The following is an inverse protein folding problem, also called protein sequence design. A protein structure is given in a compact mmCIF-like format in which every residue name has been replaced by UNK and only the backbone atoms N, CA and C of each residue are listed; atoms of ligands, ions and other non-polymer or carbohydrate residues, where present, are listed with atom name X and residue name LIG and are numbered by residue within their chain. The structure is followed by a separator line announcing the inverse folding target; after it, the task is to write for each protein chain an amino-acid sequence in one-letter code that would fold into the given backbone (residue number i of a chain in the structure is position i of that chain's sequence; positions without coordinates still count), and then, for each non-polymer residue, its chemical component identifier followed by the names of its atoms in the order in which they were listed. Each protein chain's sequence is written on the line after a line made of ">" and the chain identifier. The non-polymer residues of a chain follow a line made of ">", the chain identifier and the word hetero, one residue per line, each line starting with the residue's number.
data_IF_927203779129
#
_entry.id   IF_927203779129
#
_cell.length_a   1.000
_cell.length_b   1.000
_cell.length_c   1.000
_cell.angle_alpha   90.00
_cell.angle_beta   90.00
_cell.angle_gamma   90.00
#
_symmetry.space_group_name_H-M   'P 1'
#
loop_
_entity.id
_entity.type
_entity.pdbx_description
1 polymer ?
#
# COMPACT_ATOMS: atom_id res chain seq x y z
N UNK A 1 33.17 34.47 -7.01
CA UNK A 1 31.70 33.97 -7.75
C UNK A 1 31.66 32.13 -7.21
N UNK A 2 30.50 32.40 -6.53
CA UNK A 2 30.41 31.13 -6.50
C UNK A 2 29.64 29.74 -7.73
N UNK A 3 30.15 29.09 -7.80
CA UNK A 3 29.41 28.89 -9.50
C UNK A 3 27.42 28.39 -8.44
N UNK A 4 26.67 28.23 -9.65
CA UNK A 4 25.36 28.48 -9.43
C UNK A 4 25.41 26.87 -9.22
N UNK A 5 24.92 26.67 -8.33
CA UNK A 5 24.24 25.07 -7.79
C UNK A 5 23.39 24.47 -8.73
N UNK A 6 23.86 23.61 -9.35
CA UNK A 6 23.15 23.14 -10.61
C UNK A 6 21.66 22.34 -10.59
N UNK A 7 21.74 22.10 -9.01
CA UNK A 7 20.09 21.25 -8.43
C UNK A 7 20.03 21.83 -6.78
N UNK A 8 18.35 22.60 -7.20
CA UNK A 8 17.79 22.90 -6.12
C UNK A 8 17.30 21.66 -5.65
N UNK A 9 16.99 21.60 -4.28
CA UNK A 9 16.69 20.15 -3.14
C UNK A 9 15.23 20.72 -3.13
N UNK A 10 14.03 20.33 -3.36
CA UNK A 10 12.89 20.25 -3.12
C UNK A 10 12.10 19.53 -1.83
N UNK A 11 11.56 20.29 -1.25
CA UNK A 11 10.96 20.14 -0.26
C UNK A 11 10.43 18.82 -0.03
N UNK A 12 10.78 17.94 0.69
CA UNK A 12 9.88 15.98 1.00
C UNK A 12 10.89 15.50 1.32
N UNK A 13 10.85 14.19 2.33
CA UNK A 13 11.46 13.37 2.09
C UNK A 13 10.42 12.11 2.17
N UNK A 14 10.98 11.17 1.39
CA UNK A 14 9.66 9.39 1.14
C UNK A 14 11.13 8.24 1.60
N UNK A 15 10.27 7.49 2.00
CA UNK A 15 11.10 5.99 2.29
C UNK A 15 10.33 5.30 0.99
N UNK A 16 11.10 4.85 -0.18
CA UNK A 16 10.77 3.74 -0.78
C UNK A 16 11.58 2.48 -0.14
N UNK A 17 10.31 1.42 0.32
CA UNK A 17 10.76 -0.11 0.44
C UNK A 17 10.20 -0.87 -0.25
N UNK A 18 11.25 -1.32 -1.00
CA UNK A 18 11.23 -2.48 -2.17
C UNK A 18 11.99 -3.65 -0.91
N UNK A 19 11.14 -4.60 -0.44
CA UNK A 19 12.28 -5.96 0.16
C UNK A 19 11.61 -6.35 1.65
N UNK A 20 11.78 -7.32 1.91
CA UNK A 20 11.94 -8.05 3.34
C UNK A 20 12.43 -7.39 4.43
N UNK A 21 11.99 -6.72 5.54
CA UNK A 21 12.37 -6.63 6.85
C UNK A 21 14.21 -7.20 6.97
N UNK A 22 14.38 -8.53 6.48
CA UNK A 22 15.80 -8.53 7.10
C UNK A 22 17.04 -8.04 6.08
N UNK A 23 16.24 -8.00 4.54
CA UNK A 23 17.28 -6.98 3.66
C UNK A 23 17.04 -5.45 3.79
N UNK A 24 17.42 -4.82 4.27
CA UNK A 24 17.74 -3.64 5.27
C UNK A 24 18.09 -2.08 3.88
N UNK A 25 17.31 -2.17 2.92
CA UNK A 25 17.81 -1.18 2.29
C UNK A 25 16.84 -0.14 2.11
N UNK A 26 16.42 0.72 3.18
CA UNK A 26 15.23 1.85 3.53
C UNK A 26 15.65 2.75 2.22
N UNK A 27 15.18 2.84 1.09
CA UNK A 27 15.68 4.12 0.42
C UNK A 27 15.52 5.30 0.46
N UNK A 28 16.06 5.89 1.04
CA UNK A 28 15.55 7.84 0.64
C UNK A 28 15.46 8.41 -0.29
N UNK A 29 13.90 8.74 -0.38
CA UNK A 29 13.42 9.40 -1.65
C UNK A 29 13.48 10.87 -1.67
N UNK A 30 14.57 11.71 -2.77
CA UNK A 30 14.46 12.91 -2.21
C UNK A 30 14.12 13.23 -4.00
N UNK A 31 14.04 14.72 -3.74
CA UNK A 31 13.54 15.21 -5.20
C UNK A 31 14.23 16.25 -5.24
N UNK A 32 15.05 16.69 -6.99
CA UNK A 32 15.66 17.77 -7.01
C UNK A 32 15.79 18.25 -8.26
N UNK A 33 15.35 19.82 -8.12
CA UNK A 33 14.90 20.66 -9.28
C UNK A 33 16.18 21.09 -10.31
N UNK A 34 16.34 20.48 -11.61
CA UNK A 34 17.40 20.85 -12.44
C UNK A 34 17.02 21.90 -13.16
N UNK A 35 17.99 22.35 -14.29
CA UNK A 35 17.15 23.34 -14.96
C UNK A 35 15.98 23.21 -16.06
N UNK A 36 15.87 22.31 -16.57
CA UNK A 36 15.26 21.22 -17.42
C UNK A 36 14.07 19.70 -17.13
N UNK A 37 14.87 19.57 -16.03
CA UNK A 37 14.03 18.18 -15.46
C UNK A 37 14.13 18.46 -14.06
N UNK A 38 13.17 17.32 -13.63
CA UNK A 38 13.16 16.76 -11.90
C UNK A 38 14.01 15.93 -12.02
N UNK A 39 14.73 15.41 -10.77
CA UNK A 39 15.69 14.39 -10.93
C UNK A 39 14.97 13.96 -9.47
N UNK A 40 15.15 12.75 -9.61
CA UNK A 40 14.37 11.56 -8.07
C UNK A 40 15.75 10.80 -7.79
N UNK A 41 16.07 11.47 -6.38
CA UNK A 41 17.32 10.24 -5.88
C UNK A 41 16.76 9.13 -5.21
N UNK A 42 17.28 7.98 -5.10
CA UNK A 42 16.66 7.16 -4.23
C UNK A 42 18.31 6.57 -3.58
N UNK A 43 17.92 6.96 -2.43
CA UNK A 43 19.72 6.57 -1.87
C UNK A 43 19.47 5.61 -0.82
N UNK A 44 20.10 4.08 -0.98
CA UNK A 44 20.35 3.56 0.07
C UNK A 44 21.98 3.90 0.75
N UNK A 45 22.31 2.79 1.94
CA UNK A 45 23.33 2.81 2.75
C UNK A 45 24.52 2.78 1.39
N UNK A 46 24.92 1.73 0.71
CA UNK A 46 25.72 1.76 -0.24
C UNK A 46 25.71 2.37 -1.72
N UNK A 47 24.33 2.76 -2.32
CA UNK A 47 23.96 3.07 -3.38
C UNK A 47 23.29 3.95 -3.85
N UNK A 48 23.20 5.25 -4.37
CA UNK A 48 22.29 5.86 -4.98
C UNK A 48 21.83 5.45 -6.88
N UNK A 49 20.44 5.94 -6.66
CA UNK A 49 19.82 5.78 -8.03
C UNK A 49 19.38 7.13 -8.47
N UNK A 50 19.66 7.04 -9.67
CA UNK A 50 19.26 8.39 -9.91
C UNK A 50 18.07 8.49 -11.27
N UNK A 51 16.92 8.95 -11.00
CA UNK A 51 15.96 8.94 -12.13
C UNK A 51 15.87 10.28 -12.59
N UNK A 52 16.11 10.52 -13.94
CA UNK A 52 15.58 12.28 -14.35
C UNK A 52 14.33 12.17 -15.41
N UNK A 53 13.27 13.12 -15.14
CA UNK A 53 12.37 13.30 -16.07
C UNK A 53 12.27 14.70 -16.53
N UNK A 54 12.51 14.62 -17.88
CA UNK A 54 12.26 16.18 -18.22
C UNK A 54 10.70 16.66 -18.61
N UNK A 55 11.04 17.86 -17.97
CA UNK A 55 9.72 18.34 -18.08
C UNK A 55 9.01 18.52 -19.34
N UNK A 56 9.19 18.39 -20.33
CA UNK A 56 8.82 17.82 -21.54
C UNK A 56 7.98 17.13 -21.93
N UNK A 57 8.61 16.11 -21.17
CA UNK A 57 8.28 14.70 -21.31
C UNK A 57 7.39 14.19 -19.89
N UNK A 58 6.82 14.87 -19.46
CA UNK A 58 5.96 14.98 -18.29
C UNK A 58 4.96 15.18 -18.52
N UNK A 59 3.89 14.37 -18.49
CA UNK A 59 2.70 13.93 -19.12
C UNK A 59 1.24 14.57 -18.47
N UNK A 60 1.42 13.82 -17.02
CA UNK A 60 0.57 14.02 -15.91
C UNK A 60 1.52 14.12 -14.47
N UNK A 61 0.99 14.94 -13.37
CA UNK A 61 1.46 14.39 -11.94
C UNK A 61 0.08 14.41 -11.43
N UNK A 62 -0.36 12.81 -10.54
CA UNK A 62 -1.10 12.56 -9.95
C UNK A 62 -1.16 12.48 -8.54
N UNK A 63 -2.14 13.22 -7.59
CA UNK A 63 -1.81 13.80 -5.78
C UNK A 63 -3.02 12.56 -5.71
N UNK A 64 -3.12 12.03 -4.73
CA UNK A 64 -4.40 11.23 -4.39
C UNK A 64 -4.81 11.19 -2.44
N UNK A 65 -5.32 11.24 -2.33
CA UNK A 65 -5.51 11.68 -0.65
C UNK A 65 -5.33 10.46 -0.13
N UNK A 66 -4.68 9.49 0.34
CA UNK A 66 -4.52 8.40 1.38
C UNK A 66 -5.29 7.88 2.40
N UNK A 67 -5.72 7.54 3.37
CA UNK A 67 -6.40 6.90 4.13
C UNK A 67 -5.63 6.74 5.38
N UNK A 68 -4.14 6.56 5.20
CA UNK A 68 -2.94 5.99 6.28
C UNK A 68 -3.01 7.11 7.19
N UNK A 69 -2.73 8.39 7.04
CA UNK A 69 -2.80 9.61 8.45
C UNK A 69 -4.27 9.33 9.37
N UNK A 70 -5.44 9.13 8.66
CA UNK A 70 -6.51 9.06 9.71
C UNK A 70 -6.74 7.10 10.17
N UNK A 71 -6.08 6.85 9.69
CA UNK A 71 -6.35 4.90 10.18
C UNK A 71 -4.79 5.72 11.50
N UNK A 72 -3.97 6.19 11.24
CA UNK A 72 -2.61 6.34 12.21
C UNK A 72 -3.21 6.89 13.79
N UNK A 73 -4.02 8.51 13.11
CA UNK A 73 -4.29 8.88 14.38
C UNK A 73 -5.33 8.19 15.03
N UNK A 74 -6.37 7.41 14.03
CA UNK A 74 -7.66 6.49 15.00
C UNK A 74 -6.36 5.58 15.78
N UNK A 75 -5.96 4.81 15.62
CA UNK A 75 -4.96 4.07 16.11
C UNK A 75 -4.22 4.32 17.41
N UNK A 76 -3.63 5.75 17.40
CA UNK A 76 -2.63 6.44 17.98
C UNK A 76 -3.94 6.91 19.59
N UNK A 77 -5.05 7.45 18.86
CA UNK A 77 -6.25 8.07 19.87
C UNK A 77 -6.78 6.66 20.55
N UNK A 78 -6.87 5.75 19.92
CA UNK A 78 -6.84 4.29 21.32
C UNK A 78 -6.27 4.34 21.58
N UNK A 79 -4.71 3.64 21.72
CA UNK A 79 -3.31 3.76 22.55
C UNK A 79 -3.78 4.78 23.54
N UNK A 80 -3.94 5.76 23.54
CA UNK A 80 -3.83 6.91 23.95
C UNK A 80 -5.32 6.75 25.26
N UNK A 81 -6.27 6.42 24.57
CA UNK A 81 -7.26 6.30 25.36
C UNK A 81 -7.18 5.57 26.51
N UNK A 82 -6.59 3.98 26.13
CA UNK A 82 -6.09 3.09 26.68
C UNK A 82 -5.21 3.51 27.94
N UNK A 83 -4.01 3.90 27.88
CA UNK A 83 -3.24 4.13 28.75
C UNK A 83 -3.65 5.45 29.43
N UNK A 84 -4.21 5.99 29.58
CA UNK A 84 -5.14 7.22 29.99
C UNK A 84 -5.78 6.60 30.59
N UNK A 85 -6.98 5.72 30.71
CA UNK A 85 -7.44 4.97 31.32
C UNK A 85 -7.16 3.85 32.33
N UNK A 86 -6.06 3.80 32.07
CA UNK A 86 -5.54 2.23 32.79
C UNK A 86 -4.26 3.28 33.93
N UNK A 87 -4.19 4.70 33.53
CA UNK A 87 -3.43 5.75 34.45
C UNK A 87 -4.52 5.94 35.37
N UNK A 88 -5.69 6.29 35.10
CA UNK A 88 -6.62 6.91 35.92
C UNK A 88 -7.09 5.75 37.18
N UNK A 89 -6.87 4.55 36.85
CA UNK A 89 -7.23 3.52 37.61
C UNK A 89 -6.28 2.74 38.72
N UNK A 90 -4.65 3.61 38.51
CA UNK A 90 -3.59 2.92 39.00
C UNK A 90 -3.77 3.98 40.17
N UNK A 91 -3.56 3.16 41.35
CA UNK A 91 -3.08 4.05 42.97
C UNK A 91 -1.92 4.71 42.51
N UNK A 92 -0.91 3.97 42.27
CA UNK A 92 0.84 4.21 42.93
C UNK A 92 1.24 5.34 41.51
N UNK A 93 1.77 6.56 42.63
CA UNK A 93 2.10 7.56 41.62
C UNK A 93 3.68 7.34 40.26
N UNK A 94 3.94 5.87 40.99
CA UNK A 94 5.33 5.95 39.63
C UNK A 94 4.48 5.60 38.29
N UNK A 95 3.74 4.26 38.70
CA UNK A 95 2.64 3.58 37.69
C UNK A 95 2.02 4.20 36.81
N UNK A 96 1.09 5.41 37.69
CA UNK A 96 0.95 6.44 37.07
C UNK A 96 1.11 7.85 35.84
N UNK A 97 2.18 7.73 36.26
CA UNK A 97 3.70 8.45 36.02
C UNK A 97 4.65 7.15 34.54
N UNK A 98 4.29 6.67 34.86
CA UNK A 98 4.83 6.15 33.30
C UNK A 98 3.98 5.99 32.46
N UNK A 99 2.81 5.48 32.67
CA UNK A 99 1.33 5.13 31.97
C UNK A 99 1.18 6.71 30.92
N UNK A 100 1.01 7.32 31.89
CA UNK A 100 0.94 8.93 31.58
C UNK A 100 2.07 9.50 30.60
N UNK A 101 3.53 8.57 30.87
CA UNK A 101 4.97 9.43 30.39
C UNK A 101 4.34 8.36 28.52
N UNK A 102 3.66 7.60 28.93
CA UNK A 102 3.65 6.57 27.15
C UNK A 102 2.57 7.13 26.59
N UNK A 103 1.57 7.11 27.59
CA UNK A 103 0.37 8.00 26.89
C UNK A 103 0.70 9.59 26.25
N UNK A 104 1.47 10.26 26.82
CA UNK A 104 2.45 11.30 26.16
C UNK A 104 3.29 10.94 25.38
N UNK A 105 3.85 10.13 24.83
CA UNK A 105 4.65 9.50 23.75
C UNK A 105 4.00 9.87 22.63
N UNK A 106 2.72 8.83 22.60
CA UNK A 106 1.52 8.02 21.77
C UNK A 106 0.99 10.06 21.27
N UNK A 107 0.47 10.74 22.13
CA UNK A 107 0.23 12.05 21.81
C UNK A 107 0.85 12.88 21.82
N UNK A 108 2.58 12.59 21.41
CA UNK A 108 3.11 13.54 20.62
C UNK A 108 3.28 12.95 19.44
N UNK A 109 3.29 12.18 18.96
CA UNK A 109 2.89 11.05 17.49
C UNK A 109 1.84 11.41 16.94
N UNK A 110 0.55 11.22 17.62
CA UNK A 110 -0.59 11.90 17.31
C UNK A 110 -1.34 13.53 16.59
N UNK A 111 -0.34 14.28 17.56
CA UNK A 111 -0.21 15.78 17.40
C UNK A 111 0.51 15.86 16.32
N UNK A 112 2.12 15.32 16.45
CA UNK A 112 3.18 15.44 15.37
C UNK A 112 1.82 15.29 13.81
N UNK A 113 1.40 14.26 13.37
CA UNK A 113 0.68 13.57 12.54
C UNK A 113 0.03 14.39 11.89
N UNK A 114 -0.98 14.94 12.69
CA UNK A 114 -2.25 15.65 12.60
C UNK A 114 -1.85 16.91 12.31
N UNK A 115 -0.90 17.52 12.68
CA UNK A 115 -0.10 19.35 12.65
C UNK A 115 0.10 18.75 10.80
N UNK A 116 1.16 18.01 10.37
CA UNK A 116 1.60 17.39 9.35
C UNK A 116 0.57 17.29 8.18
N UNK A 117 -0.61 17.34 8.53
CA UNK A 117 -2.05 17.65 8.09
C UNK A 117 -2.16 15.97 6.76
N UNK A 118 -3.33 15.78 5.94
CA UNK A 118 -3.11 14.81 5.40
C UNK A 118 -1.91 14.01 4.67
N UNK A 119 -1.94 12.70 4.55
CA UNK A 119 -0.90 11.40 4.34
C UNK A 119 -1.59 11.57 2.23
N UNK A 120 -0.45 11.90 1.71
CA UNK A 120 -1.19 11.53 0.06
C UNK A 120 -0.90 10.13 -0.68
N UNK A 121 -0.24 10.12 -2.11
CA UNK A 121 0.41 9.33 -2.58
C UNK A 121 0.22 10.29 -4.49
N UNK A 122 1.65 10.37 -4.82
CA UNK A 122 1.91 11.42 -5.65
C UNK A 122 2.65 10.62 -7.11
N UNK A 123 2.37 10.32 -8.27
CA UNK A 123 2.54 9.72 -9.19
C UNK A 123 2.67 10.73 -10.56
N UNK A 124 4.09 10.36 -11.26
CA UNK A 124 4.46 11.27 -12.04
C UNK A 124 4.33 10.37 -13.79
N UNK A 125 3.37 10.56 -14.61
CA UNK A 125 3.27 9.96 -15.17
C UNK A 125 4.39 10.88 -16.89
N UNK A 126 5.22 10.17 -17.25
CA UNK A 126 5.81 10.10 -18.72
C UNK A 126 5.45 9.35 -19.69
N UNK A 127 6.15 9.86 -20.91
CA UNK A 127 5.33 8.98 -22.22
C UNK A 127 5.58 7.71 -22.14
N UNK A 128 6.78 7.10 -21.10
CA UNK A 128 6.91 5.15 -21.15
C UNK A 128 6.77 4.88 -19.84
N UNK A 129 6.41 5.51 -18.45
CA UNK A 129 6.04 5.14 -17.67
C UNK A 129 5.75 6.02 -16.59
N UNK A 130 4.98 5.53 -15.61
CA UNK A 130 4.34 6.02 -14.14
C UNK A 130 5.03 5.90 -13.21
N UNK A 131 5.87 6.43 -12.54
CA UNK A 131 6.49 6.92 -11.63
C UNK A 131 5.83 7.37 -10.19
N UNK A 132 5.83 6.25 -9.02
CA UNK A 132 5.28 6.93 -7.91
C UNK A 132 6.66 7.64 -7.27
N UNK A 133 6.18 9.17 -6.89
CA UNK A 133 7.35 9.98 -5.80
C UNK A 133 6.94 10.06 -4.45
N UNK A 134 7.90 9.47 -3.99
CA UNK A 134 7.34 9.15 -2.28
C UNK A 134 7.57 9.74 -1.52
N UNK A 135 8.52 11.17 -1.79
CA UNK A 135 8.78 12.62 -1.46
C UNK A 135 8.15 13.31 -1.17
N UNK A 136 6.72 12.87 -1.97
CA UNK A 136 5.91 13.80 -1.97
C UNK A 136 4.44 12.87 -1.05
N UNK A 137 4.54 12.60 0.04
CA UNK A 137 4.00 11.63 0.68
C UNK A 137 2.89 12.65 1.48
N UNK A 138 2.76 13.87 1.82
CA UNK A 138 2.06 14.66 2.36
C UNK A 138 1.42 15.75 1.58
N UNK A 139 -0.12 15.83 1.51
CA UNK A 139 -0.93 16.77 0.70
C UNK A 139 -0.08 18.38 0.51
N UNK A 140 0.17 18.60 1.83
CA UNK A 140 0.95 20.65 1.91
C UNK A 140 2.26 20.55 1.26
N UNK A 141 3.24 19.04 1.34
CA UNK A 141 4.29 19.47 0.35
C UNK A 141 4.26 19.24 -0.61
N UNK A 142 3.37 18.27 -1.06
CA UNK A 142 2.59 17.87 -2.71
C UNK A 142 2.33 19.33 -3.44
N UNK A 143 1.73 19.80 -2.79
CA UNK A 143 1.04 21.04 -3.65
C UNK A 143 1.70 21.98 -3.68
N UNK A 144 2.72 22.31 -2.64
CA UNK A 144 4.01 23.32 -2.56
C UNK A 144 5.19 22.45 -4.23
N UNK A 145 4.82 21.54 -4.05
CA UNK A 145 5.75 21.06 -4.84
C UNK A 145 5.96 21.46 -6.29
N UNK A 146 4.55 21.22 -6.39
CA UNK A 146 3.53 21.42 -7.88
C UNK A 146 3.34 22.80 -7.99
N UNK A 147 3.18 23.09 -7.39
CA UNK A 147 2.94 25.34 -7.35
C UNK A 147 4.69 25.22 -7.87
N UNK A 148 6.04 24.86 -7.57
CA UNK A 148 7.38 25.47 -7.87
C UNK A 148 7.77 24.39 -9.74
N UNK A 149 6.56 23.30 -9.68
CA UNK A 149 6.80 22.39 -10.78
C UNK A 149 5.94 22.64 -12.09
N UNK A 150 4.98 23.37 -11.49
CA UNK A 150 4.06 23.94 -12.95
C UNK A 150 4.81 25.11 -13.75
N UNK A 151 5.63 26.38 -13.40
CA UNK A 151 5.74 27.16 -14.43
C UNK A 151 6.99 26.47 -15.13
N UNK A 152 7.88 25.62 -14.63
CA UNK A 152 8.72 24.68 -15.50
C UNK A 152 8.29 24.25 -16.42
N UNK A 153 6.82 23.60 -16.03
CA UNK A 153 6.58 22.50 -17.08
C UNK A 153 5.88 23.45 -18.09
N UNK A 154 5.33 25.02 -17.57
CA UNK A 154 4.04 25.63 -18.68
C UNK A 154 5.54 26.17 -19.41
N UNK A 155 6.23 26.40 -19.19
CA UNK A 155 7.60 27.06 -20.14
C UNK A 155 8.35 25.77 -21.02
N UNK A 156 8.29 24.87 -20.92
CA UNK A 156 8.83 23.50 -21.68
C UNK A 156 7.48 23.11 -22.65
N UNK A 157 6.31 23.12 -22.35
CA UNK A 157 5.65 22.75 -23.25
C UNK A 157 4.11 23.61 -23.50
N UNK A 158 4.68 24.74 -22.95
CA UNK A 158 3.57 25.91 -23.37
C UNK A 158 2.09 26.04 -22.05
N UNK A 159 1.05 26.88 -22.21
CA UNK A 159 -0.05 26.65 -21.38
C UNK A 159 -0.70 26.05 -22.08
N UNK A 160 -1.71 25.23 -21.47
CA UNK A 160 -3.11 24.56 -21.68
C UNK A 160 -4.09 25.68 -20.87
N UNK A 161 -5.01 26.09 -21.83
CA UNK A 161 -5.80 26.46 -20.67
C UNK A 161 -6.92 25.80 -20.31
N UNK A 162 -7.32 26.04 -19.03
CA UNK A 162 -8.26 24.66 -18.24
C UNK A 162 -9.68 24.64 -19.24
N UNK A 163 -9.99 25.09 -20.19
CA UNK A 163 -11.21 25.04 -20.67
C UNK A 163 -10.49 23.82 -21.99
N UNK A 164 -9.57 24.10 -22.62
CA UNK A 164 -8.93 23.67 -23.86
C UNK A 164 -8.56 22.13 -23.23
N UNK A 165 -7.93 21.96 -22.06
CA UNK A 165 -7.88 20.81 -20.95
C UNK A 165 -9.54 19.94 -21.39
N UNK A 166 -10.63 20.48 -20.31
CA UNK A 166 -11.67 19.89 -20.88
C UNK A 166 -12.29 19.66 -22.05
N UNK A 167 -12.07 20.55 -22.76
CA UNK A 167 -12.91 20.20 -24.30
C UNK A 167 -12.19 19.35 -24.88
N UNK A 168 -10.68 19.52 -25.01
CA UNK A 168 -9.90 17.64 -25.20
C UNK A 168 -10.30 16.75 -24.66
N UNK A 169 -10.48 16.67 -23.23
CA UNK A 169 -10.84 15.19 -22.23
C UNK A 169 -12.12 15.13 -22.92
N UNK A 170 -12.65 16.15 -23.25
CA UNK A 170 -14.58 15.68 -23.49
C UNK A 170 -14.44 14.83 -25.13
N UNK A 171 -13.91 15.87 -26.17
CA UNK A 171 -13.56 15.00 -27.37
C UNK A 171 -12.79 13.67 -27.30
N UNK A 172 -11.84 13.64 -26.55
CA UNK A 172 -11.19 12.31 -25.98
C UNK A 172 -12.03 11.65 -25.47
N UNK A 173 -13.28 11.67 -24.76
CA UNK A 173 -14.04 10.76 -24.26
C UNK A 173 -15.32 10.32 -25.08
N UNK A 174 -15.62 11.02 -26.13
CA UNK A 174 -16.81 10.94 -27.18
C UNK A 174 -16.24 10.59 -28.81
N UNK A 175 -14.88 10.27 -28.93
CA UNK A 175 -14.14 9.83 -29.62
C UNK A 175 -14.67 8.39 -29.84
N UNK A 176 -14.90 7.52 -31.04
CA UNK A 176 -15.19 6.55 -31.48
C UNK A 176 -14.58 5.51 -30.76
N UNK A 177 -15.21 4.27 -30.17
CA UNK A 177 -13.88 3.41 -29.36
C UNK A 177 -13.36 2.70 -30.66
N UNK A 178 -13.64 2.37 -31.98
CA UNK A 178 -13.11 1.53 -32.90
C UNK A 178 -11.60 1.66 -33.52
N UNK A 179 -11.06 2.71 -33.18
CA UNK A 179 -9.40 2.83 -33.38
C UNK A 179 -8.61 3.19 -32.30
N UNK A 180 -9.08 3.27 -30.87
CA UNK A 180 -8.10 3.26 -29.59
C UNK A 180 -7.99 2.05 -29.56
N UNK A 181 -6.66 1.93 -29.47
CA UNK A 181 -6.37 0.55 -28.44
C UNK A 181 -7.03 0.07 -27.27
N UNK A 182 -7.63 -0.77 -27.07
CA UNK A 182 -8.36 -1.26 -25.69
C UNK A 182 -7.69 -0.89 -24.76
N UNK A 183 -8.30 0.20 -24.30
CA UNK A 183 -7.47 0.82 -22.91
C UNK A 183 -7.69 -0.34 -22.33
N UNK A 184 -6.82 -1.35 -21.75
CA UNK A 184 -7.30 -2.28 -20.76
C UNK A 184 -7.78 -1.37 -19.69
N UNK A 185 -8.73 -1.35 -18.62
CA UNK A 185 -9.45 -0.84 -17.72
C UNK A 185 -8.33 -0.59 -16.95
N UNK A 186 -7.65 0.63 -16.66
CA UNK A 186 -6.92 0.77 -16.04
C UNK A 186 -7.19 0.65 -14.14
N UNK A 187 -7.15 -0.60 -14.01
CA UNK A 187 -7.33 -1.11 -12.62
C UNK A 187 -6.94 0.49 -11.71
N UNK A 188 -7.31 0.73 -10.87
CA UNK A 188 -6.38 1.30 -9.90
C UNK A 188 -5.86 0.54 -10.06
N UNK A 189 -4.14 1.12 -10.10
CA UNK A 189 -2.74 0.01 -9.25
C UNK A 189 -2.38 0.49 -8.19
N UNK A 190 -2.96 -0.85 -7.44
CA UNK A 190 -3.18 -0.93 -6.55
C UNK A 190 -2.07 -1.39 -5.23
N UNK A 191 -0.94 -0.89 -4.09
CA UNK A 191 0.22 -1.10 -4.29
C UNK A 191 0.79 -2.51 -3.89
N UNK A 192 1.46 -2.77 -4.58
CA UNK A 192 1.81 -4.24 -4.37
C UNK A 192 2.42 -4.23 -2.70
N UNK A 193 1.88 -4.79 -1.76
CA UNK A 193 2.38 -5.68 -0.60
C UNK A 193 2.47 -6.66 -0.48
N UNK A 194 3.65 -7.21 0.26
CA UNK A 194 4.61 -8.51 0.34
C UNK A 194 4.08 -8.89 2.04
N UNK A 195 3.06 -7.91 2.91
CA UNK A 195 2.63 -8.67 3.85
C UNK A 195 3.89 -8.70 5.04
N UNK A 196 4.98 -8.32 4.92
CA UNK A 196 6.25 -8.41 6.04
C UNK A 196 5.72 -7.97 7.87
N UNK A 197 5.04 -7.09 7.84
CA UNK A 197 4.96 -6.65 8.81
C UNK A 197 3.22 -7.76 9.44
N UNK A 198 2.66 -8.43 8.51
CA UNK A 198 2.02 -9.16 8.80
C UNK A 198 2.45 -10.68 9.53
N UNK A 199 3.48 -11.37 8.66
CA UNK A 199 4.39 -11.69 8.30
C UNK A 199 4.51 -12.45 10.27
N UNK A 200 5.49 -10.98 10.75
CA UNK A 200 6.42 -10.97 11.89
C UNK A 200 5.03 -10.87 13.08
N UNK A 201 3.88 -9.84 12.94
CA UNK A 201 2.60 -10.13 13.93
C UNK A 201 1.93 -11.51 13.91
N UNK A 202 1.87 -11.98 13.02
CA UNK A 202 1.23 -13.45 12.78
C UNK A 202 1.98 -14.82 13.58
N UNK A 203 3.57 -14.77 13.13
CA UNK A 203 4.58 -15.71 14.13
C UNK A 203 4.87 -15.23 15.74
N UNK A 204 4.22 -13.56 16.12
CA UNK A 204 4.67 -13.16 17.35
C UNK A 204 3.01 -14.07 17.97
N UNK A 205 1.99 -14.07 17.60
CA UNK A 205 0.85 -14.41 18.25
C UNK A 205 0.97 -16.02 18.24
N UNK A 206 1.58 -16.46 17.33
CA UNK A 206 1.90 -18.08 17.76
C UNK A 206 2.68 -18.26 18.67
N UNK A 207 3.79 -17.35 19.14
CA UNK A 207 5.01 -17.68 19.77
C UNK A 207 3.72 -17.01 21.35
N UNK A 208 3.41 -15.86 21.79
CA UNK A 208 2.11 -15.35 22.52
C UNK A 208 1.60 -16.56 23.18
N UNK A 209 0.86 -17.52 21.76
CA UNK A 209 -0.08 -18.73 22.14
C UNK A 209 0.94 -19.69 22.40
N UNK A 210 1.69 -20.57 22.42
CA UNK A 210 3.01 -21.26 22.87
C UNK A 210 3.54 -20.62 24.38
N UNK A 211 3.35 -19.52 24.74
CA UNK A 211 3.80 -18.32 25.87
C UNK A 211 2.73 -19.07 27.04
N UNK A 212 1.70 -18.62 26.67
CA UNK A 212 0.27 -18.75 27.64
C UNK A 212 0.04 -20.29 27.99
N UNK A 213 0.07 -21.33 26.66
CA UNK A 213 0.08 -22.68 27.00
C UNK A 213 0.89 -23.17 28.19
N UNK A 214 2.56 -22.21 28.01
CA UNK A 214 3.56 -23.01 28.88
C UNK A 214 3.57 -22.06 30.76
N UNK A 215 2.73 -21.23 30.01
CA UNK A 215 2.35 -20.37 31.56
C UNK A 215 1.56 -21.53 32.49
N UNK A 216 0.78 -22.25 32.13
CA UNK A 216 -0.41 -23.42 32.77
C UNK A 216 1.05 -24.22 33.85
N UNK A 217 1.89 -24.24 33.17
CA UNK A 217 2.85 -25.34 33.95
C UNK A 217 3.88 -24.75 34.45
N UNK A 218 4.40 -23.39 33.96
CA UNK A 218 5.77 -22.67 34.54
C UNK A 218 5.43 -21.42 34.81
N UNK A 219 4.44 -21.14 35.04
CA UNK A 219 4.07 -19.79 35.69
C UNK A 219 4.97 -19.21 36.87
N UNK A 220 5.72 -18.20 36.03
CA UNK A 220 7.15 -17.62 36.80
C UNK A 220 7.56 -16.15 36.36
N UNK A 221 7.91 -15.96 37.31
CA UNK A 221 8.39 -14.11 37.08
C UNK A 221 9.17 -13.58 35.65
N UNK A 222 9.99 -14.73 35.06
CA UNK A 222 10.89 -14.23 33.53
C UNK A 222 9.53 -14.46 32.79
N UNK A 223 9.01 -15.79 33.02
CA UNK A 223 8.08 -16.25 32.01
C UNK A 223 7.35 -15.32 31.78
N UNK A 224 6.75 -14.01 32.68
CA UNK A 224 5.80 -12.63 32.64
C UNK A 224 6.16 -11.61 32.20
N UNK A 225 7.80 -11.68 32.49
CA UNK A 225 8.47 -10.37 31.57
C UNK A 225 8.29 -10.84 29.77
N UNK A 226 8.84 -12.13 29.58
CA UNK A 226 8.94 -12.43 28.16
C UNK A 226 7.48 -12.40 27.72
N UNK A 227 6.70 -12.59 27.93
CA UNK A 227 5.08 -12.58 27.76
C UNK A 227 4.84 -11.12 27.35
N UNK A 228 4.93 -9.76 28.51
CA UNK A 228 5.08 -8.71 28.41
C UNK A 228 5.80 -8.39 26.79
N UNK A 229 6.72 -8.63 26.79
CA UNK A 229 8.13 -8.26 25.76
C UNK A 229 7.43 -8.37 24.43
N UNK A 230 6.53 -9.83 24.16
CA UNK A 230 6.34 -10.36 22.90
C UNK A 230 4.70 -9.59 23.06
N UNK A 231 3.95 -9.49 23.75
CA UNK A 231 3.15 -8.55 23.62
C UNK A 231 2.89 -7.25 23.35
N UNK A 232 4.22 -6.18 23.91
CA UNK A 232 4.94 -4.94 23.13
C UNK A 232 5.16 -5.36 21.48
N UNK A 233 5.50 -5.97 21.49
CA UNK A 233 6.09 -6.50 20.10
C UNK A 233 4.62 -7.07 18.54
N UNK A 234 3.68 -7.36 19.72
CA UNK A 234 2.44 -7.78 18.88
C UNK A 234 1.98 -6.35 18.49
N UNK A 235 1.57 -5.49 19.81
CA UNK A 235 1.31 -4.25 19.31
C UNK A 235 1.39 -3.40 18.44
N UNK A 236 3.24 -3.83 18.57
CA UNK A 236 3.84 -2.87 17.64
C UNK A 236 3.90 -2.72 15.96
N UNK A 237 3.70 -4.39 15.82
CA UNK A 237 3.59 -5.18 14.57
C UNK A 237 2.36 -4.78 14.16
N UNK A 238 1.11 -4.74 14.59
CA UNK A 238 -0.43 -4.84 14.50
C UNK A 238 -0.44 -3.56 13.90
N UNK A 239 -0.30 -2.14 14.69
CA UNK A 239 -0.34 -1.17 14.44
C UNK A 239 0.15 -0.66 12.99
N UNK A 240 1.83 -1.09 12.89
CA UNK A 240 2.41 -1.51 11.54
C UNK A 240 1.64 -1.36 10.48
N UNK A 241 0.86 -2.98 10.77
CA UNK A 241 0.27 -3.78 9.44
C UNK A 241 -0.71 -3.35 9.02
N UNK A 242 -1.73 -2.81 10.57
CA UNK A 242 -2.74 -1.60 10.00
C UNK A 242 -2.62 -0.26 9.26
N UNK A 243 -1.69 -0.16 9.42
CA UNK A 243 -1.20 1.37 8.75
C UNK A 243 -0.78 1.10 7.32
N UNK A 244 -0.06 -0.07 7.20
CA UNK A 244 0.36 -0.74 6.04
C UNK A 244 -0.06 -1.54 4.98
N UNK A 245 -1.76 -1.97 5.28
CA UNK A 245 -2.46 -2.73 4.90
C UNK A 245 -3.41 -1.83 3.99
N UNK A 246 -3.34 -0.36 4.03
CA UNK A 246 -4.26 0.62 3.46
C UNK A 246 -3.52 0.52 2.27
N UNK A 247 -4.68 0.98 1.36
CA UNK A 247 -4.48 1.74 0.10
C UNK A 247 -3.38 0.24 -0.86
N UNK A 248 -3.50 -0.95 -0.23
CA UNK A 248 -2.69 -2.11 -0.75
C UNK A 248 -3.42 -3.29 -1.30
N UNK A 249 -3.21 -4.04 -2.57
CA UNK A 249 -3.25 -5.41 -3.16
C UNK A 249 -4.02 -6.46 -1.96
N UNK A 250 -3.55 -6.38 -0.71
CA UNK A 250 -3.98 -7.31 0.60
C UNK A 250 -4.98 -7.82 0.42
N UNK A 251 -5.05 -9.17 0.49
CA UNK A 251 -6.53 -9.89 0.08
C UNK A 251 -7.45 -9.16 1.46
N UNK A 252 -8.97 -9.25 1.12
CA UNK A 252 -9.55 -8.86 2.23
C UNK A 252 -9.46 -9.79 3.78
N UNK A 253 -9.64 -10.76 3.15
CA UNK A 253 -9.09 -11.87 4.38
C UNK A 253 -8.20 -11.67 5.38
N UNK A 254 -6.74 -11.67 4.83
CA UNK A 254 -6.29 -11.00 5.56
C UNK A 254 -6.21 -9.59 6.66
N UNK A 255 -6.71 -8.96 5.53
CA UNK A 255 -7.24 -7.48 6.62
C UNK A 255 -8.05 -7.89 7.50
N UNK A 256 -9.16 -8.91 7.56
CA UNK A 256 -10.64 -8.97 8.18
C UNK A 256 -9.04 -9.26 9.73
N UNK A 257 -8.66 -10.72 9.17
CA UNK A 257 -7.40 -11.46 10.60
C UNK A 257 -6.81 -10.27 11.39
N UNK A 258 -6.20 -9.31 10.68
CA UNK A 258 -5.49 -8.17 11.55
C UNK A 258 -6.32 -7.32 12.52
N UNK A 259 -7.56 -7.18 11.51
CA UNK A 259 -8.52 -6.34 12.43
C UNK A 259 -9.34 -7.26 13.45
N UNK A 260 -9.31 -8.39 13.35
CA UNK A 260 -9.80 -9.32 14.35
C UNK A 260 -8.61 -9.03 15.54
N UNK A 261 -7.48 -9.35 15.32
CA UNK A 261 -6.37 -9.29 16.04
C UNK A 261 -6.45 -8.21 16.92
N UNK A 262 -6.44 -7.13 16.39
CA UNK A 262 -6.52 -5.27 17.01
C UNK A 262 -8.09 -5.94 18.32
N UNK A 263 -9.17 -6.33 17.84
CA UNK A 263 -10.36 -6.06 18.46
C UNK A 263 -10.01 -7.29 19.82
N UNK A 264 -9.11 -8.52 19.38
CA UNK A 264 -8.59 -9.48 20.38
C UNK A 264 -7.71 -8.90 21.31
N UNK A 265 -6.93 -8.10 21.25
CA UNK A 265 -5.95 -7.58 21.87
C UNK A 265 -6.97 -6.91 23.00
N UNK A 266 -8.02 -5.77 22.73
CA UNK A 266 -8.92 -4.91 23.21
C UNK A 266 -9.75 -5.89 24.57
N UNK A 267 -10.21 -6.73 23.82
CA UNK A 267 -10.23 -7.64 25.07
C UNK A 267 -9.30 -8.55 25.84
N UNK A 268 -8.54 -8.97 25.35
CA UNK A 268 -7.51 -9.44 26.62
C UNK A 268 -6.69 -8.07 27.40
N UNK A 269 -6.92 -6.51 27.21
CA UNK A 269 -6.73 -6.08 28.06
C UNK A 269 -7.53 -5.41 28.95
N UNK A 270 -9.36 -5.49 28.27
CA UNK A 270 -10.01 -5.05 29.05
C UNK A 270 -9.93 -6.42 30.54
N UNK A 271 -9.94 -7.66 30.20
CA UNK A 271 -9.74 -9.11 30.76
C UNK A 271 -8.41 -8.60 31.67
N UNK A 272 -7.46 -8.31 31.57
CA UNK A 272 -6.18 -8.30 32.30
C UNK A 272 -6.54 -7.04 33.19
N UNK A 273 -6.83 -5.92 32.73
CA UNK A 273 -7.53 -4.76 33.60
C UNK A 273 -8.67 -5.33 34.64
N UNK A 274 -9.90 -6.38 34.46
CA UNK A 274 -10.77 -6.93 35.68
C UNK A 274 -10.02 -7.11 36.64
N UNK A 275 -9.27 -8.69 35.82
CA UNK A 275 -8.29 -8.93 37.03
C UNK A 275 -8.00 -8.34 38.16
N UNK A 276 -6.72 -7.33 37.48
CA UNK A 276 -6.04 -6.77 37.82
C UNK A 276 -6.79 -5.83 39.56
N UNK A 277 -8.05 -5.22 38.88
CA UNK A 277 -8.73 -4.49 40.21
C UNK A 277 -9.58 -5.72 40.86
N UNK A 278 -9.96 -6.47 40.34
CA UNK A 278 -10.17 -7.54 41.38
C UNK A 278 -9.57 -7.69 42.68
N UNK A 279 -7.94 -8.42 42.10
CA UNK A 279 -7.11 -8.64 43.09
C UNK A 279 -6.67 -7.20 43.88
N UNK A 280 -7.10 -6.11 43.29
CA UNK A 280 -6.03 -4.65 43.85
C UNK A 280 -7.33 -4.26 44.90
N UNK A 281 -8.51 -4.79 45.20
CA UNK A 281 -9.59 -4.85 45.77
C UNK A 281 -9.62 -5.95 47.25
N UNK A 282 -9.31 -6.71 46.81
CA UNK A 282 -9.85 -8.15 47.55
C UNK A 282 -8.41 -8.22 48.40
N UNK A 283 -6.82 -7.77 47.47
CA UNK A 283 -5.61 -7.64 48.18
C UNK A 283 -4.70 -6.67 48.46
N UNK A 284 -5.33 -5.45 48.50
CA UNK A 284 -4.80 -4.45 48.51
C UNK A 284 -3.44 -4.52 48.96
N UNK A 285 -2.65 -5.23 49.66
CA UNK A 285 -1.38 -5.50 50.15
C UNK A 285 -0.40 -6.26 49.27
N UNK A 286 -1.15 -7.33 48.62
CA UNK A 286 -0.43 -7.68 47.48
C UNK A 286 -0.07 -6.93 46.10
N UNK A 287 -1.11 -5.87 45.60
CA UNK A 287 -0.96 -5.50 44.49
C UNK A 287 -0.79 -4.07 44.74
N UNK A 288 0.08 -3.72 45.60
CA UNK A 288 0.71 -2.25 46.34
C UNK A 288 0.93 -1.36 44.70
N UNK A 289 1.94 -1.90 43.98
CA UNK A 289 2.58 -1.60 42.95
C UNK A 289 2.59 -2.20 41.48
N UNK A 290 3.15 -1.98 40.44
CA UNK A 290 3.17 -2.99 39.32
C UNK A 290 4.38 -4.30 39.31
N UNK A 291 5.72 -3.93 40.08
CA UNK A 291 6.39 -4.69 40.78
C UNK A 291 5.53 -6.29 41.63
N UNK A 292 5.41 -5.48 42.70
CA UNK A 292 4.27 -6.15 43.77
C UNK A 292 3.67 -7.18 42.93
N UNK A 293 2.55 -6.30 42.21
CA UNK A 293 1.58 -7.17 41.35
C UNK A 293 1.51 -7.62 40.14
N UNK A 294 2.95 -7.98 39.49
CA UNK A 294 3.13 -8.79 38.58
C UNK A 294 4.14 -10.16 39.04
N UNK A 295 4.67 -9.87 40.72
CA UNK A 295 5.23 -10.91 41.63
C UNK A 295 4.01 -11.69 41.83
N UNK A 296 3.52 -11.07 42.49
CA UNK A 296 1.98 -11.54 42.88
C UNK A 296 1.08 -12.59 42.10
N UNK A 297 1.07 -12.05 40.81
CA UNK A 297 0.08 -13.13 39.69
C UNK A 297 1.35 -13.89 38.86
N UNK A 298 2.62 -13.99 39.18
CA UNK A 298 3.56 -14.80 38.85
C UNK A 298 3.57 -15.77 39.91
N UNK A 299 3.06 -15.20 41.05
CA UNK A 299 3.52 -16.46 42.09
C UNK A 299 1.92 -17.80 42.58
N UNK A 300 0.83 -17.12 41.55
CA UNK A 300 -0.07 -18.00 42.04
C UNK A 300 0.16 -19.29 40.74
N UNK A 301 -0.16 -20.57 41.67
CA UNK A 301 -0.59 -21.74 40.95
C UNK A 301 -1.54 -21.50 40.07
N UNK A 302 -1.85 -21.93 38.38
CA UNK A 302 -2.64 -22.04 37.40
C UNK A 302 -3.52 -23.13 38.22
N UNK A 303 -3.17 -24.50 38.88
CA UNK A 303 -4.22 -25.21 39.02
C UNK A 303 -4.94 -25.33 40.67
N UNK A 304 -4.54 -24.57 40.96
CA UNK A 304 -5.13 -23.98 42.44
C UNK A 304 -6.60 -22.97 42.08
N UNK A 305 -6.38 -22.05 41.00
CA UNK A 305 -7.08 -20.66 40.59
C UNK A 305 -7.48 -20.96 38.93
N UNK A 306 -8.45 -21.73 39.37
CA UNK A 306 -9.34 -22.10 38.01
C UNK A 306 -8.93 -21.17 37.03
N UNK A 307 -10.01 -19.54 37.41
CA UNK A 307 -10.08 -18.49 36.45
C UNK A 307 -8.36 -18.02 35.43
N UNK A 308 -7.33 -18.38 36.61
CA UNK A 308 -5.92 -18.12 35.01
C UNK A 308 -5.85 -19.87 35.01
N UNK A 309 -6.17 -20.60 35.23
CA UNK A 309 -5.95 -21.60 34.12
C UNK A 309 -6.87 -21.50 32.93
N UNK A 310 -8.29 -21.17 33.19
CA UNK A 310 -9.31 -20.88 32.06
C UNK A 310 -8.54 -19.63 31.29
N UNK A 311 -7.77 -18.41 31.91
CA UNK A 311 -7.74 -17.52 31.08
C UNK A 311 -5.82 -17.83 30.18
N UNK A 312 -5.36 -18.43 30.52
CA UNK A 312 -4.05 -19.22 29.84
C UNK A 312 -4.72 -19.94 28.83
N UNK A 313 -5.11 -20.86 29.04
CA UNK A 313 -5.92 -21.81 27.85
C UNK A 313 -6.85 -21.10 26.90
N UNK A 314 -7.44 -20.13 26.84
CA UNK A 314 -8.37 -19.46 26.07
C UNK A 314 -7.40 -18.51 25.54
N UNK A 315 -6.55 -17.45 26.29
CA UNK A 315 -6.01 -16.97 25.47
C UNK A 315 -4.86 -17.32 24.32
N UNK A 316 -4.13 -18.81 25.12
CA UNK A 316 -3.25 -19.46 24.36
C UNK A 316 -4.50 -19.72 22.94
N UNK A 317 -5.14 -20.55 22.94
CA UNK A 317 -6.10 -20.75 22.18
C UNK A 317 -6.27 -20.22 21.25
N UNK A 318 -7.01 -18.13 21.36
CA UNK A 318 -7.40 -17.28 20.53
C UNK A 318 -6.24 -16.60 19.90
N UNK A 319 -5.31 -16.64 20.48
CA UNK A 319 -4.05 -16.74 20.04
C UNK A 319 -3.26 -17.21 19.34
N UNK A 320 -3.28 -18.43 19.37
CA UNK A 320 -2.30 -19.53 17.80
C UNK A 320 -3.47 -19.38 16.96
N UNK A 321 -4.86 -19.49 17.60
CA UNK A 321 -5.66 -19.90 15.96
C UNK A 321 -5.82 -18.76 15.23
N UNK A 322 -5.73 -17.23 15.81
CA UNK A 322 -5.09 -15.74 15.10
C UNK A 322 -4.25 -16.40 14.64
N UNK A 323 -2.62 -16.50 15.08
CA UNK A 323 -1.39 -17.26 14.54
C UNK A 323 -1.88 -17.80 13.26
N UNK A 324 -2.14 -18.85 13.36
CA UNK A 324 -2.10 -20.23 12.74
C UNK A 324 -3.05 -19.28 10.84
N UNK A 325 -4.57 -19.09 11.21
CA UNK A 325 -5.33 -18.20 10.33
C UNK A 325 -5.03 -17.27 9.58
N UNK A 326 -3.77 -16.36 10.38
CA UNK A 326 -3.30 -15.60 9.53
C UNK A 326 -1.78 -15.93 8.74
N UNK A 327 -1.01 -17.12 9.80
CA UNK A 327 0.13 -17.74 8.37
C UNK A 327 -0.74 -18.42 6.97
N UNK A 328 -1.88 -18.62 7.35
CA UNK A 328 -2.40 -19.35 6.39
C UNK A 328 -2.89 -18.72 5.11
N UNK A 329 -3.17 -17.70 5.19
CA UNK A 329 -4.00 -16.70 4.75
C UNK A 329 -3.42 -15.98 3.81
N UNK A 330 -2.38 -15.46 4.74
CA UNK A 330 -1.11 -15.30 4.02
C UNK A 330 -0.20 -15.55 2.83
N UNK A 331 0.22 -16.64 3.43
CA UNK A 331 0.80 -17.89 2.39
C UNK A 331 0.01 -17.78 1.35
N UNK A 332 -1.32 -18.18 1.24
CA UNK A 332 -2.42 -18.11 0.22
C UNK A 332 -1.47 -17.38 -0.65
N UNK A 333 -2.39 -16.14 -0.47
CA UNK A 333 -2.18 -14.80 -0.66
C UNK A 333 -0.99 -14.78 -1.62
N UNK A 334 0.81 -14.84 -0.90
CA UNK A 334 1.86 -14.79 -1.23
C UNK A 334 1.82 -15.78 -2.34
N UNK A 335 1.49 -16.96 -2.56
CA UNK A 335 1.32 -17.53 -3.62
C UNK A 335 0.54 -17.55 -4.72
N UNK A 336 -0.42 -17.21 -4.62
CA UNK A 336 -1.44 -16.82 -5.64
C UNK A 336 -0.83 -15.43 -6.36
N UNK A 337 -0.02 -14.58 -5.71
CA UNK A 337 0.31 -13.97 -6.17
C UNK A 337 1.87 -14.21 -7.25
N UNK A 338 2.40 -15.19 -6.26
CA UNK A 338 3.94 -15.78 -7.19
C UNK A 338 3.36 -16.51 -8.69
N UNK A 339 1.81 -17.70 -8.43
CA UNK A 339 1.49 -17.82 -9.95
C UNK A 339 0.78 -16.72 -10.54
N UNK A 340 0.51 -15.98 -10.61
CA UNK A 340 0.32 -14.41 -11.28
C UNK A 340 1.71 -14.38 -12.06
N UNK A 341 2.61 -13.96 -10.81
CA UNK A 341 3.24 -13.35 -11.33
C UNK A 341 4.48 -13.83 -12.60
N UNK A 342 4.22 -15.43 -12.37
CA UNK A 342 4.98 -16.25 -13.35
C UNK A 342 4.46 -16.40 -14.63
N UNK A 343 2.72 -16.59 -14.53
CA UNK A 343 2.02 -16.36 -15.70
C UNK A 343 2.09 -15.41 -16.64
N UNK A 344 2.13 -14.36 -15.85
CA UNK A 344 2.65 -13.29 -16.63
C UNK A 344 4.22 -12.86 -17.13
N UNK A 345 4.94 -13.89 -16.79
CA UNK A 345 6.37 -13.57 -17.09
C UNK A 345 6.86 -14.65 -18.25
N UNK A 346 5.31 -15.72 -18.77
CA UNK A 346 5.85 -16.56 -19.83
C UNK A 346 5.31 -15.82 -21.26
N UNK A 347 6.64 -15.88 -21.97
CA UNK A 347 5.76 -15.18 -23.18
C UNK A 347 4.99 -15.70 -24.10
N UNK A 348 4.09 -15.27 -24.62
CA UNK A 348 2.78 -15.81 -25.13
C UNK A 348 3.18 -16.43 -26.24
N UNK A 349 2.41 -18.18 -26.37
CA UNK A 349 3.17 -19.20 -27.41
C UNK A 349 3.28 -18.29 -29.02
N UNK A 350 4.33 -18.88 -29.18
CA UNK A 350 4.61 -17.97 -30.82
C UNK A 350 3.19 -18.24 -31.32
N UNK A 351 2.97 -17.27 -32.39
CA UNK A 351 1.50 -17.63 -32.90
C UNK A 351 1.96 -18.89 -34.04
N UNK A 352 0.68 -19.67 -33.10
CA UNK A 352 0.74 -21.13 -34.18
C UNK A 352 0.00 -20.24 -35.41
N UNK A 353 1.10 -20.29 -37.02
CA UNK A 353 1.18 -20.08 -37.93
C UNK A 353 -0.34 -20.88 -37.93
N UNK A 354 -1.42 -20.68 -38.26
CA UNK A 354 -2.73 -21.19 -39.01
C UNK A 354 -2.42 -21.76 -40.48
N UNK A 355 -1.98 -23.22 -40.71
CA UNK A 355 -1.64 -23.05 -41.98
C UNK A 355 -2.85 -23.24 -42.82
N UNK A 356 -2.48 -22.31 -44.03
CA UNK A 356 -2.86 -21.65 -44.94
C UNK A 356 -4.41 -22.22 -44.99
N UNK A 357 -5.61 -21.85 -44.87
CA UNK A 357 -7.01 -22.33 -45.10
C UNK A 357 -6.41 -23.03 -46.51
N UNK A 358 -7.12 -24.79 -46.59
CA UNK A 358 -7.11 -25.25 -48.26
C UNK A 358 -7.51 -24.21 -49.30
N UNK A 359 -6.55 -24.00 -49.80
CA UNK A 359 -6.98 -22.72 -51.13
C UNK A 359 -8.40 -23.88 -51.32
N UNK A 360 -9.41 -22.91 -51.52
CA UNK A 360 -10.38 -23.31 -52.12
C UNK A 360 -10.03 -23.53 -53.62
N UNK A 361 -10.30 -24.47 -54.46
CA UNK A 361 -10.36 -24.87 -55.55
C UNK A 361 -10.52 -23.58 -56.21
N UNK A 362 -9.81 -23.01 -57.48
CA UNK A 362 -10.19 -22.38 -58.04
C UNK A 362 -11.32 -22.27 -58.68
N UNK A 363 -12.71 -21.39 -58.92
CA UNK A 363 -13.70 -21.27 -59.39
C UNK A 363 -12.98 -21.65 -60.99
N UNK A 364 -14.34 -22.68 -61.78
CA UNK A 364 -13.48 -22.63 -62.81
C UNK A 364 -13.37 -21.09 -63.50
N UNK A 365 -12.69 -21.27 -65.10
CA UNK A 365 -12.33 -20.34 -65.37
C UNK A 365 -13.88 -19.32 -66.37
N UNK A 366 -13.90 -18.57 -65.94
CA UNK A 366 -15.04 -17.61 -67.05
C UNK A 366 -14.75 -18.25 -68.50
N UNK A 367 -16.03 -17.95 -69.03
CA UNK A 367 -16.15 -18.25 -70.65
C UNK A 367 -15.20 -17.11 -70.99
N UNK A 368 -14.36 -17.27 -72.22
CA UNK A 368 -14.35 -15.82 -72.67
C UNK A 368 -15.64 -14.94 -73.03
N UNK A 369 -15.41 -13.73 -72.90
CA UNK A 369 -16.40 -12.21 -73.32
C UNK A 369 -16.60 -13.11 -75.33
N UNK A 370 -17.77 -12.70 -75.38
CA UNK A 370 -18.66 -12.51 -76.71
C UNK A 370 -17.97 -11.62 -77.65
N UNK A 371 -17.49 -12.16 -78.66
CA UNK A 371 -16.36 -11.40 -79.51
C UNK A 371 -17.67 -10.22 -80.10
N UNK A 372 -17.51 -9.05 -79.77
CA UNK A 372 -18.34 -8.51 -80.13
C UNK A 372 -17.92 -8.02 -82.24
N UNK A 373 -18.96 -8.06 -83.01
CA UNK A 373 -19.06 -7.83 -84.47
C UNK A 373 -18.41 -6.57 -84.66
N UNK A 374 -17.63 -6.41 -85.95
CA UNK A 374 -16.85 -5.42 -86.52
C UNK A 374 -17.98 -4.47 -86.61
N UNK A 375 -18.25 -2.76 -86.25
CA UNK A 375 -18.76 -1.73 -86.74
C UNK A 375 -18.88 -1.93 -88.21
N UNK A 376 -20.16 -1.24 -89.09
CA UNK A 376 -20.47 -1.19 -89.98
C UNK A 376 -20.05 0.22 -90.69
N UNK A 377 -19.51 -0.33 -91.99
CA UNK A 377 -18.93 1.30 -92.47
C UNK A 377 -20.04 2.10 -93.03
N UNK A 378 -20.41 2.61 -92.14
CA UNK A 378 -21.39 4.02 -92.78
C UNK A 378 -20.74 4.69 -94.25
N UNK A 379 -21.15 4.57 -95.48
CA UNK A 379 -21.31 5.17 -96.79
C UNK A 379 -21.23 6.87 -96.24
N UNK A 380 -19.93 7.54 -97.33
CA UNK A 380 -19.93 8.86 -96.79
C UNK A 380 -21.01 9.86 -97.64
N UNK A 381 -21.14 11.07 -97.29
CA UNK A 381 -22.44 11.59 -98.13
C UNK A 381 -22.34 12.03 -99.33
N UNK A 382 -22.97 12.20 -100.02
CA UNK A 382 -23.00 12.37 -102.04
C UNK A 382 -22.51 14.56 -101.56
N UNK A 383 -22.17 14.62 -102.56
CA UNK A 383 -20.87 16.00 -102.58
C UNK A 383 -22.27 17.11 -102.59
N UNK A 384 -22.32 18.27 -102.41
CA UNK A 384 -23.37 19.65 -102.56
C UNK A 384 -23.62 19.80 -103.69
N UNK A 385 -25.00 20.43 -104.25
CA UNK A 385 -25.00 20.51 -105.19
C UNK A 385 -24.69 21.88 -105.89
N UNK A 386 -24.14 22.68 -106.58
CA UNK A 386 -23.18 24.02 -107.41
C UNK A 386 -24.51 24.97 -107.33
N UNK A 387 -23.64 26.62 -106.95
CA UNK A 387 -24.52 27.56 -107.39
C UNK A 387 -24.89 27.98 -108.54
N UNK A 388 -26.59 28.59 -108.60
CA UNK A 388 -26.44 29.11 -109.51
C UNK A 388 -27.44 29.83 -108.98
#
# INVERSE_FOLDING_TARGET
>A
MSQPKEYRKLPGRGNRREGTFIAGAVRQSRLWLGKDHLLLVDSTLNAQELKRFYFRDIQAITVRKTHKGRTMNLVLTGLIAMFCLWAVLITDDVGQGVLLTIAAVFGGFLIANSLFGPTCECHLQSAVQREQLPSLGRLRTARKVLGLLRPHIEQAQGNLSADEARERAATLATAPAASAPKRAGATPEVRAYRGSFHTILFALLLVDGLLNFSAVFLNSMPLALVQMTVLFGIILTLVGALIRQQDTDLANSVRRVTWTSLGYLCVLFVHGFVVYIAHAVQKPGEVQNEYTALRHFASLDPFEHTWLLVSFVVWGICSTALGIAGVVLLSRYNRDRELLATAAATPPPPPTFRPPLPVSPLPPPMPPPPVTPPPLEIPPPPPPPANG
#
